data_IF_545429546490
#
_entry.id   IF_545429546490
#
_cell.length_a   1.000
_cell.length_b   1.000
_cell.length_c   1.000
_cell.angle_alpha   90.00
_cell.angle_beta   90.00
_cell.angle_gamma   90.00
#
_symmetry.space_group_name_H-M   'P 1'
#
loop_
_entity.id
_entity.type
_entity.pdbx_description
1 polymer ?
#
# COMPACT_ATOMS: atom_id res chain seq x y z
N UNK A 1 -40.15 80.35 12.20
CA UNK A 1 -39.04 79.45 10.91
C UNK A 1 -37.77 79.29 11.84
N UNK A 2 -37.33 77.70 12.49
CA UNK A 2 -37.49 76.75 11.33
C UNK A 2 -36.46 75.40 12.04
N UNK A 3 -36.82 74.36 11.30
CA UNK A 3 -36.15 73.29 11.90
C UNK A 3 -34.62 73.15 12.51
N UNK A 4 -33.93 72.56 12.99
CA UNK A 4 -33.83 70.81 12.45
C UNK A 4 -32.98 69.81 13.72
N UNK A 5 -33.19 68.96 14.52
CA UNK A 5 -32.82 67.61 13.77
C UNK A 5 -31.53 67.37 13.82
N UNK A 6 -31.10 66.35 14.90
CA UNK A 6 -29.59 66.05 14.87
C UNK A 6 -29.58 64.68 15.85
N UNK A 7 -29.93 64.00 16.42
CA UNK A 7 -29.28 62.86 17.33
C UNK A 7 -28.55 61.82 16.12
N UNK A 8 -27.03 61.82 16.33
CA UNK A 8 -25.87 61.19 15.56
C UNK A 8 -26.39 59.56 16.63
N UNK A 9 -26.67 58.60 15.46
CA UNK A 9 -26.78 57.40 15.89
C UNK A 9 -24.68 57.10 16.28
N UNK A 10 -24.18 56.39 17.21
CA UNK A 10 -23.16 55.87 17.42
C UNK A 10 -23.82 53.96 17.30
N UNK A 11 -23.50 53.80 16.22
CA UNK A 11 -24.19 52.47 15.46
C UNK A 11 -23.24 51.88 14.46
N UNK A 12 -21.82 51.37 15.00
CA UNK A 12 -21.16 50.69 13.78
C UNK A 12 -19.54 49.51 13.93
N UNK A 13 -19.22 50.14 15.60
CA UNK A 13 -17.81 49.54 15.49
C UNK A 13 -17.68 48.27 15.88
N UNK A 14 -18.52 48.05 17.17
CA UNK A 14 -18.71 46.80 18.13
C UNK A 14 -18.99 46.10 17.62
N UNK A 15 -20.67 46.45 16.88
CA UNK A 15 -21.12 45.50 16.17
C UNK A 15 -20.58 44.20 14.80
N UNK A 16 -19.09 44.95 13.98
CA UNK A 16 -18.86 44.49 12.51
C UNK A 16 -17.94 43.84 13.40
N UNK A 17 -17.13 44.20 14.37
CA UNK A 17 -16.18 43.10 15.03
C UNK A 17 -16.77 41.75 15.83
N UNK A 18 -18.32 41.89 16.40
CA UNK A 18 -19.24 40.91 16.88
C UNK A 18 -19.54 40.09 15.61
N UNK A 19 -19.51 40.45 14.89
CA UNK A 19 -20.22 39.89 13.56
C UNK A 19 -18.87 38.93 12.80
N UNK A 20 -18.07 39.81 12.79
CA UNK A 20 -16.41 39.12 12.03
C UNK A 20 -15.90 37.79 12.61
N UNK A 21 -15.83 37.93 14.28
CA UNK A 21 -15.65 37.27 15.17
C UNK A 21 -16.43 35.94 15.16
N UNK A 22 -18.12 35.91 15.06
CA UNK A 22 -19.17 35.21 15.10
C UNK A 22 -19.14 34.17 13.66
N UNK A 23 -18.52 35.08 12.10
CA UNK A 23 -18.39 34.16 11.00
C UNK A 23 -17.13 33.20 10.78
N UNK A 24 -16.23 33.92 12.21
CA UNK A 24 -14.74 33.45 11.87
C UNK A 24 -14.61 31.86 12.84
N UNK A 25 -15.39 31.77 14.22
CA UNK A 25 -16.07 31.09 14.79
C UNK A 25 -16.71 30.36 14.00
N UNK A 26 -17.69 30.52 13.23
CA UNK A 26 -18.75 29.63 12.60
C UNK A 26 -17.82 28.85 11.41
N UNK A 27 -16.80 29.65 10.76
CA UNK A 27 -15.89 28.69 10.08
C UNK A 27 -14.89 28.06 10.59
N UNK A 28 -14.76 28.61 11.38
CA UNK A 28 -13.91 27.24 12.42
C UNK A 28 -14.47 26.09 13.09
N UNK A 29 -15.57 26.21 13.87
CA UNK A 29 -16.31 25.40 13.89
C UNK A 29 -16.93 24.39 12.34
N UNK A 30 -17.32 24.71 11.62
CA UNK A 30 -17.46 24.47 10.38
C UNK A 30 -16.47 23.28 9.67
N UNK A 31 -14.81 23.77 9.89
CA UNK A 31 -13.91 23.57 9.33
C UNK A 31 -13.64 22.30 10.45
N UNK A 32 -13.82 22.47 11.94
CA UNK A 32 -13.95 21.35 12.81
C UNK A 32 -14.86 20.37 12.58
N UNK A 33 -15.86 20.72 12.49
CA UNK A 33 -17.19 19.71 11.60
C UNK A 33 -16.96 19.23 10.84
N UNK A 34 -16.51 19.15 9.58
CA UNK A 34 -15.96 18.65 8.46
C UNK A 34 -14.84 17.86 8.50
N UNK A 35 -13.73 18.36 9.74
CA UNK A 35 -12.71 17.06 9.75
C UNK A 35 -13.41 16.16 10.70
N UNK A 36 -14.36 16.60 11.33
CA UNK A 36 -14.85 15.39 12.54
C UNK A 36 -15.88 14.30 11.00
N UNK A 37 -16.43 14.99 10.67
CA UNK A 37 -17.43 14.63 9.20
C UNK A 37 -16.63 13.84 8.40
N UNK A 38 -15.17 14.25 8.27
CA UNK A 38 -14.17 13.38 7.58
C UNK A 38 -13.27 12.71 7.65
N UNK A 39 -13.43 12.46 9.11
CA UNK A 39 -12.71 11.58 10.09
C UNK A 39 -13.62 10.39 10.18
N UNK A 40 -15.14 10.09 10.34
CA UNK A 40 -16.07 9.13 10.51
C UNK A 40 -16.53 8.71 9.01
N UNK A 41 -16.24 9.33 7.67
CA UNK A 41 -16.77 8.78 6.81
C UNK A 41 -15.52 8.16 5.74
N UNK A 42 -14.15 8.36 6.25
CA UNK A 42 -13.63 6.83 5.69
C UNK A 42 -14.40 5.54 6.31
N UNK A 43 -15.11 4.88 5.46
CA UNK A 43 -15.09 3.63 5.57
C UNK A 43 -14.71 2.99 5.55
N UNK A 44 -14.06 1.68 6.45
CA UNK A 44 -13.64 0.75 6.08
C UNK A 44 -13.34 0.18 4.70
N UNK A 45 -11.99 0.47 4.15
CA UNK A 45 -12.12 -0.16 2.45
C UNK A 45 -12.75 -1.15 2.40
N UNK A 46 -14.01 -0.83 1.18
CA UNK A 46 -14.66 -1.94 0.88
C UNK A 46 -14.25 -3.09 0.61
N UNK A 47 -13.34 -3.30 1.30
CA UNK A 47 -12.51 -4.86 0.64
C UNK A 47 -13.62 -5.88 0.05
N UNK A 48 -13.71 -6.24 -0.83
CA UNK A 48 -14.25 -8.03 -1.78
C UNK A 48 -16.06 -8.08 -0.99
N UNK A 49 -16.72 -7.38 -1.59
CA UNK A 49 -18.45 -7.33 -1.62
C UNK A 49 -19.06 -7.62 -3.23
N UNK A 50 -17.43 -7.14 -4.35
CA UNK A 50 -18.04 -7.18 -5.49
C UNK A 50 -17.88 -8.32 -6.23
N UNK A 51 -17.91 -8.85 -7.12
CA UNK A 51 -17.85 -10.20 -8.04
C UNK A 51 -16.72 -9.70 -9.12
N UNK A 52 -16.15 -10.67 -9.69
CA UNK A 52 -15.01 -10.41 -10.67
C UNK A 52 -15.62 -9.66 -11.71
N UNK A 53 -14.43 -8.79 -12.11
CA UNK A 53 -15.20 -7.68 -13.29
C UNK A 53 -15.83 -6.58 -12.69
N UNK A 54 -16.07 -6.55 -11.38
CA UNK A 54 -16.63 -4.86 -10.94
C UNK A 54 -15.60 -4.86 -9.72
N UNK A 55 -16.27 -3.62 -9.46
CA UNK A 55 -15.91 -2.47 -8.04
C UNK A 55 -16.59 -1.87 -7.41
N UNK A 56 -16.37 -1.49 -5.97
CA UNK A 56 -16.66 -0.28 -5.75
C UNK A 56 -15.73 0.30 -4.72
N UNK A 57 -15.61 1.74 -4.47
CA UNK A 57 -14.57 2.69 -4.19
C UNK A 57 -15.29 3.46 -3.26
N UNK A 58 -14.37 4.39 -2.29
CA UNK A 58 -15.13 5.59 -2.08
C UNK A 58 -16.49 5.44 -1.18
N UNK A 59 -17.64 6.46 -1.74
CA UNK A 59 -18.41 6.53 -1.22
C UNK A 59 -19.84 5.46 -2.06
N UNK A 60 -19.43 5.06 -2.66
CA UNK A 60 -20.10 4.10 -4.12
C UNK A 60 -21.14 2.66 -2.85
N UNK A 61 -22.48 2.74 -3.30
CA UNK A 61 -23.39 2.18 -2.73
C UNK A 61 -23.37 0.94 -2.72
N UNK A 62 -23.19 0.67 -4.42
CA UNK A 62 -23.19 -0.50 -5.15
C UNK A 62 -22.33 -0.91 -6.22
N UNK A 63 -21.64 -1.87 -6.76
CA UNK A 63 -20.82 -2.39 -7.17
C UNK A 63 -20.78 -1.95 -9.00
N UNK A 64 -19.91 -1.56 -9.34
CA UNK A 64 -20.24 -0.93 -10.74
C UNK A 64 -19.36 -1.73 -11.80
N UNK A 65 -19.29 -2.29 -13.40
CA UNK A 65 -18.60 -3.46 -13.79
C UNK A 65 -16.98 -2.12 -14.08
N UNK A 66 -15.70 -3.02 -14.26
CA UNK A 66 -14.72 -2.15 -14.94
C UNK A 66 -14.66 -1.23 -15.63
N UNK A 67 -14.52 -0.15 -15.73
CA UNK A 67 -14.52 1.17 -16.43
C UNK A 67 -13.72 0.79 -18.03
N UNK A 68 -14.12 0.42 -19.30
CA UNK A 68 -13.45 0.25 -20.51
C UNK A 68 -13.00 1.77 -21.09
N UNK A 69 -12.39 1.59 -22.44
CA UNK A 69 -11.87 2.98 -23.04
C UNK A 69 -12.82 3.91 -23.33
N UNK A 70 -14.12 3.38 -23.58
CA UNK A 70 -14.91 4.69 -23.51
C UNK A 70 -15.37 5.44 -22.60
N UNK A 71 -15.67 4.80 -21.25
CA UNK A 71 -15.64 5.35 -19.66
C UNK A 71 -14.73 6.61 -19.67
N UNK A 72 -13.15 5.87 -19.64
CA UNK A 72 -12.40 6.65 -19.30
C UNK A 72 -12.08 7.50 -19.88
N UNK A 73 -11.93 7.73 -21.17
CA UNK A 73 -11.61 9.04 -22.14
C UNK A 73 -13.02 10.14 -21.81
N UNK A 74 -14.26 9.16 -21.69
CA UNK A 74 -14.97 10.08 -21.17
C UNK A 74 -15.64 10.57 -19.91
N UNK A 75 -15.07 10.21 -18.70
CA UNK A 75 -15.58 10.32 -17.67
C UNK A 75 -14.51 10.50 -16.71
N UNK A 76 -13.05 9.98 -16.71
CA UNK A 76 -12.16 10.33 -16.01
C UNK A 76 -11.22 11.50 -15.99
N UNK A 77 -11.11 12.36 -15.20
CA UNK A 77 -10.89 13.46 -14.88
C UNK A 77 -9.63 13.44 -14.44
N UNK A 78 -8.33 13.92 -15.30
CA UNK A 78 -7.09 13.68 -14.29
C UNK A 78 -6.84 14.50 -13.52
N UNK A 79 -6.17 15.19 -12.62
CA UNK A 79 -5.69 15.96 -11.87
C UNK A 79 -4.54 15.99 -11.94
N UNK A 80 -3.79 15.92 -10.67
CA UNK A 80 -1.79 16.19 -10.63
C UNK A 80 -1.61 14.74 -10.53
N UNK A 81 -0.15 15.11 -11.14
CA UNK A 81 0.50 13.67 -10.95
C UNK A 81 0.73 12.98 -9.09
N UNK A 82 1.06 11.83 -9.37
CA UNK A 82 1.57 11.96 -8.26
C UNK A 82 2.32 10.91 -7.74
N UNK A 83 2.47 10.12 -8.49
CA UNK A 83 3.90 9.50 -8.89
C UNK A 83 4.59 8.84 -10.32
N UNK A 84 5.83 8.93 -10.01
CA UNK A 84 6.17 8.14 -11.61
C UNK A 84 7.73 7.64 -11.19
N UNK A 85 7.51 5.95 -12.21
CA UNK A 85 8.01 5.21 -12.13
C UNK A 85 8.87 4.93 -13.78
N UNK A 86 9.90 3.72 -13.44
CA UNK A 86 10.14 3.66 -14.91
C UNK A 86 9.05 2.92 -15.66
N UNK A 87 7.81 2.03 -15.79
CA UNK A 87 6.85 1.74 -16.04
C UNK A 87 5.77 2.79 -16.64
N UNK A 88 5.39 3.57 -15.20
CA UNK A 88 3.88 3.88 -15.08
C UNK A 88 4.22 5.71 -14.52
N UNK A 89 3.36 6.48 -15.12
CA UNK A 89 3.10 7.63 -14.69
C UNK A 89 1.71 7.64 -13.63
N UNK A 90 1.64 8.30 -12.62
CA UNK A 90 0.63 7.91 -11.84
C UNK A 90 -0.22 9.40 -11.29
N UNK A 91 -1.11 9.68 -11.91
CA UNK A 91 -1.99 10.72 -11.89
C UNK A 91 -3.35 10.17 -10.84
N UNK A 92 -3.42 11.54 -9.51
CA UNK A 92 -4.39 11.48 -9.13
C UNK A 92 -5.56 12.00 -9.79
N UNK A 93 -6.71 11.39 -9.76
CA UNK A 93 -8.18 12.06 -10.95
C UNK A 93 -9.52 11.60 -10.03
N UNK A 94 -10.48 11.80 -10.56
CA UNK A 94 -11.58 12.15 -10.54
C UNK A 94 -12.59 11.65 -11.21
N UNK A 95 -13.59 10.44 -11.13
CA UNK A 95 -14.34 9.44 -11.81
C UNK A 95 -15.60 9.66 -10.85
N UNK A 96 -16.88 10.35 -11.53
CA UNK A 96 -17.88 10.39 -10.93
C UNK A 96 -17.92 11.10 -9.07
N UNK A 97 -16.99 12.29 -8.94
CA UNK A 97 -16.88 12.60 -7.60
C UNK A 97 -16.03 11.57 -6.60
N UNK A 98 -15.51 10.88 -6.88
CA UNK A 98 -14.81 9.28 -6.50
C UNK A 98 -13.69 10.32 -6.68
N UNK A 99 -12.39 9.64 -5.77
CA UNK A 99 -10.96 9.84 -6.08
C UNK A 99 -10.48 8.68 -6.52
N UNK A 100 -9.52 8.69 -7.23
CA UNK A 100 -8.89 7.79 -8.39
C UNK A 100 -7.81 7.72 -8.72
N UNK A 101 -6.74 6.52 -9.24
CA UNK A 101 -5.43 6.92 -9.26
C UNK A 101 -5.49 6.29 -11.16
N UNK A 102 -4.92 7.03 -11.86
CA UNK A 102 -4.96 6.65 -13.61
C UNK A 102 -3.52 6.38 -13.72
N UNK A 103 -3.18 4.98 -14.10
CA UNK A 103 -1.63 4.58 -14.37
C UNK A 103 -1.60 4.60 -15.58
N UNK A 104 -0.52 5.64 -16.20
CA UNK A 104 -0.22 6.11 -17.80
C UNK A 104 1.02 4.98 -18.07
N UNK A 105 0.85 4.23 -19.39
CA UNK A 105 2.05 3.84 -19.59
C UNK A 105 3.13 5.11 -19.67
N UNK A 106 4.64 4.59 -19.35
CA UNK A 106 5.39 5.97 -19.52
C UNK A 106 6.42 6.10 -21.18
N UNK A 107 6.18 5.18 -21.30
CA UNK A 107 7.50 4.93 -22.57
C UNK A 107 6.60 3.69 -23.60
N UNK A 108 6.62 3.12 -24.56
CA UNK A 108 6.77 1.75 -25.62
C UNK A 108 7.48 0.89 -25.23
N UNK A 109 8.59 1.15 -24.18
CA UNK A 109 10.13 0.19 -24.25
C UNK A 109 9.33 -1.18 -22.80
N UNK A 110 7.91 -0.02 -21.92
CA UNK A 110 7.77 -0.98 -21.04
C UNK A 110 6.62 -1.60 -21.21
N UNK A 111 6.22 -1.60 -22.89
CA UNK A 111 4.67 -1.76 -22.85
C UNK A 111 4.23 -3.46 -22.40
N UNK A 112 5.49 -4.23 -23.13
CA UNK A 112 4.88 -5.34 -22.21
C UNK A 112 4.74 -6.05 -20.60
N UNK A 113 5.96 -5.39 -19.85
CA UNK A 113 5.30 -5.32 -18.20
C UNK A 113 4.63 -4.41 -17.93
N UNK A 114 3.73 -3.32 -18.62
CA UNK A 114 2.76 -2.59 -18.13
C UNK A 114 1.82 -3.59 -18.31
N UNK A 115 1.39 -4.54 -19.54
CA UNK A 115 0.68 -5.23 -20.00
C UNK A 115 0.69 -6.57 -19.09
N UNK A 116 1.59 -7.04 -18.61
CA UNK A 116 1.80 -8.27 -17.87
C UNK A 116 1.22 -7.70 -16.07
N UNK A 117 1.56 -6.21 -16.19
CA UNK A 117 0.97 -6.02 -14.60
C UNK A 117 -0.56 -5.80 -14.52
N UNK A 118 -1.07 -5.55 -16.03
CA UNK A 118 -2.41 -5.05 -15.89
C UNK A 118 -3.19 -6.57 -15.66
N UNK A 119 -2.70 -7.91 -16.42
CA UNK A 119 -3.02 -9.04 -16.47
C UNK A 119 -3.16 -9.69 -15.24
N UNK A 120 -1.34 -9.06 -14.22
CA UNK A 120 -1.60 -9.97 -13.12
C UNK A 120 -2.74 -9.20 -12.26
N UNK A 121 -2.54 -7.51 -12.22
CA UNK A 121 -4.07 -6.98 -11.87
C UNK A 121 -5.33 -7.69 -11.64
N UNK A 122 -5.68 -7.76 -12.82
CA UNK A 122 -7.03 -8.36 -13.21
C UNK A 122 -7.13 -9.47 -12.19
N UNK A 123 -6.17 -10.78 -12.70
CA UNK A 123 -6.11 -11.83 -12.39
C UNK A 123 -6.35 -12.04 -10.84
N UNK A 124 -5.31 -11.48 -9.63
CA UNK A 124 -5.16 -11.16 -7.95
C UNK A 124 -6.05 -10.31 -7.70
N UNK A 125 -7.39 -9.62 -8.19
CA UNK A 125 -8.07 -8.92 -7.60
C UNK A 125 -8.73 -9.69 -6.18
N UNK A 126 -7.97 -9.12 -5.21
CA UNK A 126 -8.48 -9.47 -3.71
C UNK A 126 -8.28 -8.81 -2.12
N UNK A 127 -8.67 -8.86 -0.95
CA UNK A 127 -8.28 -7.81 0.02
C UNK A 127 -6.75 -7.54 -0.67
N UNK A 128 -6.12 -8.30 -0.56
CA UNK A 128 -4.83 -7.83 -0.62
C UNK A 128 -4.07 -6.77 -1.41
N UNK A 129 -5.04 -6.61 -3.07
CA UNK A 129 -4.22 -6.22 -4.31
C UNK A 129 -5.30 -4.96 -4.33
N UNK A 130 -4.32 -3.40 -4.76
CA UNK A 130 -5.45 -2.40 -4.93
C UNK A 130 -6.60 -2.74 -5.81
N UNK A 131 -7.92 -2.18 -5.66
CA UNK A 131 -8.88 -2.41 -6.57
C UNK A 131 -8.58 -2.24 -7.27
N UNK A 132 -9.20 -2.03 -9.00
CA UNK A 132 -9.15 -2.34 -9.98
C UNK A 132 -10.15 -1.75 -10.49
N UNK A 133 -10.39 -0.72 -10.92
CA UNK A 133 -11.69 0.52 -11.16
C UNK A 133 -12.01 0.37 -12.74
N UNK A 134 -10.27 0.10 -13.47
CA UNK A 134 -10.95 -0.24 -14.74
C UNK A 134 -9.91 0.01 -15.81
N UNK A 135 -9.64 -0.59 -17.14
CA UNK A 135 -8.86 -0.75 -17.87
C UNK A 135 -8.90 -0.04 -19.50
N UNK A 136 -7.78 0.16 -20.17
CA UNK A 136 -8.02 0.80 -21.31
C UNK A 136 -6.57 0.26 -21.85
N UNK A 137 -6.44 -0.91 -22.43
CA UNK A 137 -4.57 -1.46 -22.78
C UNK A 137 -4.60 -1.01 -24.41
N UNK A 138 -5.08 -0.01 -24.95
CA UNK A 138 -5.40 0.30 -26.39
C UNK A 138 -4.71 1.74 -26.14
N UNK A 139 -4.74 2.02 -25.07
CA UNK A 139 -4.19 3.26 -24.75
C UNK A 139 -2.94 3.81 -23.52
N UNK A 140 -2.68 2.38 -23.20
CA UNK A 140 -1.72 2.04 -22.15
C UNK A 140 -2.39 2.96 -20.86
N UNK A 141 -3.72 2.84 -20.67
CA UNK A 141 -3.97 3.26 -19.26
C UNK A 141 -4.78 2.05 -18.23
N UNK A 142 -4.41 2.69 -17.24
CA UNK A 142 -5.80 1.61 -15.69
C UNK A 142 -5.70 2.50 -14.77
N UNK A 143 -6.88 2.02 -14.19
CA UNK A 143 -7.48 3.12 -13.41
C UNK A 143 -7.44 2.31 -11.80
N UNK A 144 -7.42 2.53 -10.71
CA UNK A 144 -7.34 2.21 -9.77
C UNK A 144 -7.61 2.87 -8.50
N UNK A 145 -8.33 2.37 -7.37
CA UNK A 145 -8.31 3.29 -6.29
C UNK A 145 -7.90 3.81 -5.22
N UNK A 146 -7.88 5.05 -5.45
CA UNK A 146 -6.76 6.13 -4.85
C UNK A 146 -6.78 5.85 -3.19
N UNK A 147 -5.49 5.76 -2.73
CA UNK A 147 -4.77 5.90 -1.71
C UNK A 147 -4.04 6.77 -0.92
N UNK A 148 -5.12 7.67 -0.15
CA UNK A 148 -4.40 8.95 0.09
C UNK A 148 -3.37 8.68 0.63
N UNK A 149 -2.70 8.01 1.46
CA UNK A 149 -1.42 7.68 2.60
C UNK A 149 -0.42 7.55 1.24
N UNK A 150 -0.80 7.08 -0.01
CA UNK A 150 0.09 6.72 -1.03
C UNK A 150 1.14 5.82 -0.44
N UNK A 151 2.58 5.63 -0.57
CA UNK A 151 3.34 4.57 -0.84
C UNK A 151 3.72 3.37 0.72
N UNK A 152 3.84 2.73 1.26
CA UNK A 152 4.05 2.33 2.44
C UNK A 152 5.31 2.71 2.69
N UNK A 153 6.06 3.37 2.03
CA UNK A 153 7.46 4.35 2.30
C UNK A 153 7.33 5.33 3.35
N UNK A 154 6.18 6.34 3.02
CA UNK A 154 6.04 6.97 3.87
C UNK A 154 5.04 6.81 5.55
N UNK A 155 5.32 5.55 5.85
CA UNK A 155 4.52 4.90 7.18
C UNK A 155 4.85 5.74 7.89
N UNK A 156 5.93 6.01 8.10
CA UNK A 156 6.65 6.89 9.56
C UNK A 156 5.85 8.47 9.38
N UNK A 157 6.23 9.07 8.33
CA UNK A 157 6.19 10.48 7.80
C UNK A 157 4.13 10.41 8.08
N UNK A 158 3.54 9.40 7.95
CA UNK A 158 2.17 9.27 8.33
C UNK A 158 2.25 8.81 10.00
N UNK A 159 2.54 8.04 10.50
CA UNK A 159 2.68 7.92 11.89
C UNK A 159 2.86 8.68 12.68
N UNK A 160 3.65 9.63 11.96
CA UNK A 160 3.51 10.73 12.80
C UNK A 160 2.95 11.95 12.80
N UNK A 161 1.80 12.17 11.89
CA UNK A 161 0.92 13.06 11.91
C UNK A 161 0.08 13.32 13.29
N UNK A 162 -0.11 14.18 14.04
CA UNK A 162 -1.24 14.42 14.98
C UNK A 162 -2.63 13.36 14.60
N UNK A 163 -3.09 13.26 13.16
CA UNK A 163 -4.07 12.73 13.72
C UNK A 163 -4.44 11.01 12.98
N UNK A 164 -3.18 10.44 13.01
CA UNK A 164 -2.58 8.72 12.97
C UNK A 164 -1.88 8.63 13.89
N UNK A 165 -1.07 9.91 15.25
CA UNK A 165 -0.48 9.14 15.72
C UNK A 165 -1.16 8.39 16.77
N UNK A 166 -1.98 8.24 17.44
CA UNK A 166 -2.65 7.40 18.21
C UNK A 166 -2.68 5.95 17.98
N UNK A 167 -2.99 6.06 16.39
CA UNK A 167 -3.13 4.30 15.85
C UNK A 167 -1.23 3.84 15.62
N UNK A 168 -0.10 4.74 16.76
CA UNK A 168 1.36 4.44 16.07
C UNK A 168 1.34 3.57 16.92
N UNK A 169 1.09 2.28 16.97
CA UNK A 169 1.54 0.89 17.95
C UNK A 169 2.15 0.22 17.27
N UNK A 170 2.41 -1.10 18.37
CA UNK A 170 3.55 -2.19 18.21
C UNK A 170 1.93 -2.97 17.38
N UNK A 171 0.17 -2.89 17.67
CA UNK A 171 -0.58 -3.71 17.13
C UNK A 171 -0.86 -3.34 15.84
N UNK A 172 -0.88 -1.96 15.34
CA UNK A 172 -1.06 -1.46 14.16
C UNK A 172 0.28 -2.12 12.66
N UNK A 173 1.68 -1.96 13.71
CA UNK A 173 2.51 -1.55 13.28
C UNK A 173 2.98 -3.29 12.67
N UNK A 174 2.55 -4.33 13.60
CA UNK A 174 2.61 -5.90 13.37
C UNK A 174 1.29 -6.15 12.65
N UNK A 175 0.37 -5.21 12.35
CA UNK A 175 -0.80 -6.12 11.52
C UNK A 175 -0.31 -5.56 9.94
N UNK A 176 0.03 -4.31 10.04
CA UNK A 176 0.73 -3.89 8.20
C UNK A 176 1.74 -5.28 8.13
N UNK A 177 2.91 -5.51 9.33
CA UNK A 177 3.45 -6.60 8.67
C UNK A 177 2.72 -8.43 8.50
N UNK A 178 1.82 -8.54 8.72
CA UNK A 178 0.86 -9.16 8.70
C UNK A 178 0.38 -9.49 7.34
N UNK A 179 -0.29 -8.25 7.10
CA UNK A 179 -0.61 -7.81 5.76
C UNK A 179 0.45 -8.30 4.18
N UNK A 180 1.44 -7.78 4.73
CA UNK A 180 2.38 -8.21 3.72
C UNK A 180 2.83 -9.30 3.96
N UNK A 181 3.09 -10.22 4.43
CA UNK A 181 3.19 -11.64 4.99
C UNK A 181 1.85 -12.51 3.78
N UNK A 182 0.57 -11.62 4.71
CA UNK A 182 -0.50 -12.33 3.58
C UNK A 182 -0.35 -11.97 2.46
N UNK A 183 -0.09 -10.76 1.73
CA UNK A 183 0.05 -10.77 0.35
C UNK A 183 1.00 -11.99 -0.28
N UNK A 184 2.33 -12.07 0.47
CA UNK A 184 2.76 -13.11 0.33
C UNK A 184 2.71 -14.25 -0.21
N UNK A 185 1.77 -14.87 1.04
CA UNK A 185 1.25 -16.44 1.02
C UNK A 185 -0.05 -16.23 0.08
N UNK A 186 -0.49 -15.58 -0.97
CA UNK A 186 -2.03 -15.01 -1.74
C UNK A 186 -1.15 -14.84 -2.81
N UNK A 187 0.23 -14.28 -3.14
CA UNK A 187 0.93 -14.65 -4.04
C UNK A 187 2.04 -15.93 -4.86
N UNK A 188 2.14 -16.73 -3.61
CA UNK A 188 3.17 -17.98 -3.69
C UNK A 188 1.57 -18.54 -4.33
N UNK A 189 0.63 -18.51 -3.46
CA UNK A 189 -0.83 -19.63 -3.90
C UNK A 189 -1.40 -18.51 -5.07
N UNK A 190 -0.96 -17.94 -6.15
CA UNK A 190 -2.46 -17.47 -6.88
C UNK A 190 -2.79 -18.29 -7.96
N UNK A 191 -4.08 -17.34 -8.68
CA UNK A 191 -5.18 -18.32 -9.34
C UNK A 191 -3.63 -18.99 -10.38
N UNK A 192 -2.81 -17.90 -11.19
CA UNK A 192 -2.29 -18.49 -11.93
C UNK A 192 -0.91 -18.94 -11.79
N UNK A 193 -0.57 -19.95 -10.53
CA UNK A 193 0.29 -20.33 -9.68
C UNK A 193 1.00 -19.58 -9.02
N UNK A 194 2.40 -20.51 -8.68
CA UNK A 194 3.17 -19.57 -7.44
C UNK A 194 4.15 -18.31 -8.49
N UNK A 195 3.90 -16.89 -7.79
CA UNK A 195 4.39 -15.74 -8.47
C UNK A 195 5.78 -15.51 -7.57
N UNK A 196 6.53 -14.65 -7.44
CA UNK A 196 7.60 -13.91 -7.34
C UNK A 196 7.78 -12.74 -7.30
N UNK A 197 7.80 -11.77 -6.08
CA UNK A 197 7.96 -10.05 -5.91
C UNK A 197 9.11 -9.79 -6.70
N UNK A 198 9.34 -9.72 -8.17
CA UNK A 198 10.94 -9.15 -8.36
C UNK A 198 11.48 -8.25 -8.26
N UNK A 199 10.35 -6.89 -8.06
CA UNK A 199 10.85 -5.56 -7.99
C UNK A 199 10.87 -5.41 -6.82
N UNK A 200 11.94 -6.04 -5.97
CA UNK A 200 12.05 -5.47 -4.55
C UNK A 200 13.71 -6.28 -4.56
N UNK A 201 14.77 -5.31 -4.38
CA UNK A 201 15.95 -5.22 -4.65
C UNK A 201 16.68 -4.87 -3.29
N UNK A 202 15.85 -3.87 -3.29
CA UNK A 202 16.24 -3.62 -1.63
C UNK A 202 15.02 -3.10 -1.15
N UNK A 203 14.89 -2.64 0.39
CA UNK A 203 13.97 -2.38 1.22
C UNK A 203 12.95 -1.04 0.79
N UNK A 204 13.64 0.14 -0.31
CA UNK A 204 13.01 1.21 -0.19
C UNK A 204 12.17 0.99 -1.58
N UNK A 205 12.41 0.18 -2.74
CA UNK A 205 12.24 -0.48 -3.51
C UNK A 205 10.52 -1.27 -3.36
N UNK A 206 10.79 -2.31 -2.59
CA UNK A 206 10.12 -3.47 -1.79
C UNK A 206 8.97 -2.52 -1.36
N UNK A 207 8.77 -1.34 -0.28
CA UNK A 207 7.77 -0.71 0.15
C UNK A 207 7.46 0.01 -1.01
N UNK A 208 7.68 1.26 -2.31
CA UNK A 208 7.28 1.29 -3.24
C UNK A 208 6.23 0.49 -4.03
N UNK A 209 5.86 -1.02 -3.80
CA UNK A 209 4.81 -1.64 -4.35
C UNK A 209 3.43 -1.41 -3.81
N UNK A 210 3.74 -1.30 -2.28
CA UNK A 210 2.82 -1.57 -1.34
C UNK A 210 2.06 -0.53 -1.26
N UNK A 211 0.53 0.00 -0.94
CA UNK A 211 0.75 1.11 -0.67
C UNK A 211 -0.47 1.40 0.85
N UNK A 212 -1.05 2.09 1.57
CA UNK A 212 -1.36 2.44 2.60
C UNK A 212 -2.68 2.95 2.30
N UNK A 213 -3.88 2.34 3.01
CA UNK A 213 -5.46 3.22 3.36
C UNK A 213 -5.08 3.57 4.12
N UNK A 214 -6.33 4.22 4.13
CA UNK A 214 -6.86 4.92 5.12
C UNK A 214 -6.98 4.75 6.78
N UNK A 215 -7.69 3.45 6.61
CA UNK A 215 -7.43 2.54 7.77
C UNK A 215 -5.91 1.65 8.01
N UNK A 216 -4.72 1.91 7.79
CA UNK A 216 -4.09 1.46 8.00
C UNK A 216 -3.92 -0.25 7.41
N UNK A 217 -4.16 -0.31 6.66
CA UNK A 217 -3.92 -1.85 5.42
C UNK A 217 -2.60 -1.70 4.60
N UNK A 218 -2.12 -2.95 4.19
CA UNK A 218 -1.08 -3.02 3.35
C UNK A 218 -1.99 -3.22 2.17
N UNK A 219 -1.59 -2.58 1.19
CA UNK A 219 -1.79 -3.46 -0.49
C UNK A 219 -0.99 -3.56 -1.48
N UNK A 220 -0.73 -4.87 -2.11
CA UNK A 220 0.04 -4.39 -3.10
C UNK A 220 -0.28 -3.82 -4.44
N UNK A 221 0.10 -3.14 -5.13
CA UNK A 221 -0.20 -2.27 -6.42
C UNK A 221 0.75 -2.34 -6.95
N UNK A 222 2.00 -2.43 -7.40
CA UNK A 222 3.05 -2.95 -8.74
C UNK A 222 3.68 -3.95 -8.67
N UNK A 223 2.45 -4.77 -10.06
CA UNK A 223 2.50 -6.36 -10.27
C UNK A 223 2.93 -6.63 -11.15
N UNK A 224 4.21 -5.09 -11.74
CA UNK A 224 4.67 -5.42 -13.25
C UNK A 224 5.65 -6.95 -13.38
N UNK A 225 6.18 -7.28 -12.42
CA UNK A 225 7.43 -8.06 -12.48
C UNK A 225 7.32 -9.19 -11.60
N UNK A 226 6.19 -10.29 -12.14
CA UNK A 226 5.59 -11.13 -11.44
C UNK A 226 6.18 -12.70 -12.25
N UNK A 227 6.91 -13.33 -12.38
CA UNK A 227 7.51 -14.41 -12.87
C UNK A 227 6.70 -15.90 -12.28
N UNK A 228 6.21 -16.75 -13.22
CA UNK A 228 5.61 -17.64 -11.93
C UNK A 228 6.98 -18.91 -12.41
N UNK A 229 6.81 -19.48 -11.32
CA UNK A 229 7.51 -20.31 -10.94
C UNK A 229 6.81 -21.91 -11.70
N UNK A 230 7.10 -22.64 -12.30
CA UNK A 230 6.93 -23.62 -12.96
C UNK A 230 7.29 -25.08 -11.94
N UNK A 231 6.61 -26.08 -11.75
CA UNK A 231 6.98 -26.84 -10.77
C UNK A 231 7.93 -28.05 -11.35
N UNK A 232 8.96 -27.89 -10.80
CA UNK A 232 10.14 -28.89 -11.48
C UNK A 232 11.13 -27.96 -12.61
N UNK A 233 10.87 -26.77 -12.56
CA UNK A 233 11.06 -26.00 -13.59
C UNK A 233 12.65 -25.36 -13.10
N UNK A 234 13.41 -24.98 -14.58
CA UNK A 234 14.47 -24.38 -14.19
C UNK A 234 14.49 -22.97 -12.66
N UNK A 235 13.58 -22.21 -11.97
CA UNK A 235 12.54 -21.18 -11.40
C UNK A 235 12.25 -20.13 -12.61
N UNK A 236 13.10 -19.10 -11.52
CA UNK A 236 12.48 -17.78 -12.54
C UNK A 236 14.32 -16.91 -12.13
N UNK A 237 14.08 -15.64 -12.70
CA UNK A 237 14.92 -14.16 -12.61
C UNK A 237 14.22 -13.27 -12.66
N UNK A 238 14.76 -12.11 -11.65
CA UNK A 238 14.22 -10.98 -11.52
C UNK A 238 15.31 -10.13 -11.50
N UNK A 239 15.00 -9.44 -13.48
CA UNK A 239 15.39 -9.02 -14.37
C UNK A 239 16.83 -10.03 -15.21
N UNK A 240 17.66 -8.78 -16.14
CA UNK A 240 18.67 -9.16 -17.30
C UNK A 240 19.52 -8.96 -16.10
N UNK A 241 20.00 -8.11 -15.33
CA UNK A 241 21.33 -7.36 -14.48
C UNK A 241 21.44 -8.43 -13.57
N UNK A 242 22.64 -8.37 -13.39
CA UNK A 242 23.55 -8.66 -12.42
C UNK A 242 22.81 -8.06 -10.87
N UNK A 243 22.66 -9.04 -9.64
CA UNK A 243 22.03 -8.47 -8.25
C UNK A 243 22.70 -8.02 -7.46
N UNK A 244 23.05 -7.11 -7.08
CA UNK A 244 24.25 -7.03 -5.68
C UNK A 244 23.59 -6.81 -4.45
N UNK A 245 24.50 -6.60 -3.42
CA UNK A 245 23.71 -6.55 -2.23
C UNK A 245 23.34 -7.57 -1.12
N UNK A 246 23.02 -7.38 0.08
CA UNK A 246 22.73 -8.23 1.38
C UNK A 246 21.04 -8.49 1.33
N UNK A 247 20.25 -6.78 0.48
CA UNK A 247 18.63 -7.43 1.08
C UNK A 247 18.21 -8.63 -0.44
N UNK A 248 18.95 -8.53 -1.31
CA UNK A 248 18.68 -9.60 -2.46
C UNK A 248 18.50 -11.22 -1.58
N UNK A 249 18.15 -12.47 -1.98
CA UNK A 249 18.47 -13.63 -1.45
C UNK A 249 19.77 -14.06 -1.86
N UNK A 250 20.41 -14.90 -1.14
CA UNK A 250 21.90 -14.98 -1.81
C UNK A 250 22.05 -15.81 -3.26
N UNK A 251 20.81 -16.68 -3.67
CA UNK A 251 20.82 -17.08 -4.61
C UNK A 251 20.53 -16.37 -5.56
N UNK A 252 20.18 -15.15 -5.51
CA UNK A 252 19.97 -13.88 -6.95
C UNK A 252 21.21 -13.08 -7.01
N UNK A 253 22.42 -13.96 -6.15
CA UNK A 253 23.71 -13.44 -6.61
C UNK A 253 24.40 -14.16 -7.54
N UNK A 254 25.40 -13.75 -8.23
CA UNK A 254 26.44 -14.31 -9.39
C UNK A 254 26.68 -15.02 -8.63
N UNK A 255 27.31 -16.75 -8.95
CA UNK A 255 27.57 -17.11 -7.80
C UNK A 255 28.99 -17.83 -8.59
N UNK A 256 28.95 -17.57 -9.53
CA UNK A 256 30.88 -18.03 -10.20
C UNK A 256 32.07 -17.37 -9.79
N UNK A 257 31.80 -16.17 -8.93
CA UNK A 257 32.93 -15.33 -8.48
C UNK A 257 32.90 -14.09 -9.15
N UNK A 258 34.24 -13.02 -8.83
CA UNK A 258 34.72 -11.84 -9.35
C UNK A 258 35.65 -12.01 -10.76
N UNK A 259 36.21 -13.44 -10.86
CA UNK A 259 36.80 -13.84 -12.13
C UNK A 259 36.13 -13.89 -13.50
N UNK A 260 34.69 -14.33 -13.21
CA UNK A 260 34.06 -14.73 -14.13
C UNK A 260 32.47 -13.96 -14.79
N UNK A 261 33.00 -12.70 -15.27
CA UNK A 261 31.88 -11.80 -16.22
C UNK A 261 30.42 -12.13 -16.26
N UNK A 262 29.90 -11.29 -15.28
CA UNK A 262 28.16 -11.77 -15.44
C UNK A 262 27.54 -12.07 -17.00
N UNK A 263 26.81 -13.06 -16.73
CA UNK A 263 26.01 -13.72 -18.40
C UNK A 263 24.63 -14.25 -17.37
N UNK A 264 23.76 -13.10 -18.31
CA UNK A 264 22.10 -13.88 -17.84
C UNK A 264 21.94 -15.01 -17.80
N UNK A 265 22.61 -15.33 -18.99
CA UNK A 265 22.07 -17.31 -19.81
C UNK A 265 22.64 -18.16 -18.82
N UNK A 266 23.83 -17.51 -17.81
CA UNK A 266 24.35 -18.22 -16.68
C UNK A 266 23.99 -18.45 -15.32
N UNK A 267 23.31 -17.60 -15.45
CA UNK A 267 22.89 -17.17 -14.16
C UNK A 267 21.47 -17.94 -13.65
N UNK A 268 21.76 -18.89 -13.00
CA UNK A 268 20.91 -20.10 -12.58
C UNK A 268 19.08 -19.34 -11.90
N UNK A 269 18.45 -19.87 -12.16
CA UNK A 269 16.96 -19.59 -11.84
C UNK A 269 16.94 -19.96 -10.34
N UNK A 270 16.19 -19.13 -9.89
CA UNK A 270 15.38 -19.53 -8.46
C UNK A 270 13.98 -19.65 -8.43
N UNK A 271 13.52 -19.67 -7.01
CA UNK A 271 12.22 -19.61 -6.51
C UNK A 271 11.62 -18.64 -5.66
N UNK A 272 10.02 -18.97 -5.36
CA UNK A 272 9.84 -17.94 -4.03
C UNK A 272 10.22 -17.86 -2.82
N UNK A 273 11.61 -18.45 -2.61
CA UNK A 273 11.99 -18.66 -1.48
C UNK A 273 12.99 -16.97 -1.00
N UNK A 274 13.33 -16.50 -2.19
CA UNK A 274 13.73 -15.26 -2.47
C UNK A 274 13.06 -13.94 -1.56
N UNK A 275 11.59 -13.72 -1.71
CA UNK A 275 10.69 -13.38 -1.47
C UNK A 275 10.79 -13.16 0.13
N UNK A 276 10.59 -15.11 0.60
CA UNK A 276 11.10 -14.99 2.07
C UNK A 276 12.00 -14.66 2.96
N UNK A 277 13.13 -14.58 2.32
CA UNK A 277 14.61 -14.07 2.55
C UNK A 277 14.22 -12.81 3.04
N UNK A 278 13.07 -11.71 2.65
CA UNK A 278 13.60 -10.64 2.54
C UNK A 278 12.54 -10.09 3.57
N UNK A 279 11.29 -11.24 4.06
CA UNK A 279 10.25 -10.96 5.31
C UNK A 279 10.94 -9.92 6.51
N UNK A 280 12.04 -10.63 7.03
CA UNK A 280 12.47 -9.94 8.18
C UNK A 280 12.79 -8.28 8.14
N UNK A 281 13.69 -8.15 6.76
CA UNK A 281 14.21 -6.48 6.90
C UNK A 281 12.45 -5.67 6.33
N UNK A 282 11.88 -6.00 5.98
CA UNK A 282 10.34 -5.40 5.64
C UNK A 282 9.35 -4.94 7.04
N UNK A 283 9.64 -6.24 8.02
CA UNK A 283 9.35 -6.69 9.20
C UNK A 283 9.27 -5.68 10.31
N UNK A 284 11.24 -5.43 9.55
CA UNK A 284 11.72 -4.68 10.69
C UNK A 284 11.43 -3.06 10.86
N UNK A 285 11.25 -2.74 9.54
CA UNK A 285 10.89 -1.23 9.00
C UNK A 285 9.22 -1.32 9.44
N UNK A 286 8.18 -1.83 9.13
CA UNK A 286 6.75 -1.97 9.58
C UNK A 286 6.94 -1.80 11.34
N UNK A 287 7.54 -2.59 11.69
CA UNK A 287 7.68 -2.54 13.52
C UNK A 287 8.54 -1.10 13.86
N UNK A 288 9.46 -0.74 13.36
CA UNK A 288 9.83 0.40 14.04
C UNK A 288 10.52 0.48 15.24
N UNK A 289 10.34 1.61 15.69
CA UNK A 289 10.73 1.65 17.25
C UNK A 289 9.30 2.24 18.05
N UNK A 290 8.38 1.35 18.37
CA UNK A 290 7.10 1.64 19.41
C UNK A 290 7.87 0.86 20.51
N UNK A 291 6.44 1.30 21.75
CA UNK A 291 6.74 0.13 22.74
C UNK A 291 6.35 -1.21 22.04
N UNK A 292 6.96 -2.02 22.75
CA UNK A 292 6.58 -3.26 22.28
C UNK A 292 7.17 -3.80 21.03
N UNK A 293 7.74 -2.81 20.41
CA UNK A 293 8.54 -3.59 19.25
C UNK A 293 9.62 -4.34 19.56
N UNK A 294 10.43 -4.38 20.43
CA UNK A 294 11.78 -5.26 20.73
C UNK A 294 10.89 -6.65 21.24
N UNK A 295 10.05 -6.56 21.76
CA UNK A 295 9.43 -7.93 22.72
C UNK A 295 8.95 -8.38 21.31
N UNK A 296 8.28 -8.02 20.27
CA UNK A 296 7.76 -8.30 19.42
C UNK A 296 9.43 -9.17 18.21
N UNK A 297 9.97 -8.35 18.04
CA UNK A 297 11.03 -8.80 17.73
C UNK A 297 11.76 -10.14 18.47
N UNK A 298 11.56 -10.37 19.79
CA UNK A 298 12.54 -11.55 20.24
C UNK A 298 11.58 -12.65 19.98
N UNK A 299 10.03 -12.45 20.25
CA UNK A 299 9.02 -13.62 19.64
C UNK A 299 9.89 -14.11 18.11
N UNK A 300 9.66 -13.17 17.78
CA UNK A 300 9.78 -13.38 15.67
C UNK A 300 10.98 -14.15 15.31
N UNK A 301 12.30 -13.61 16.67
CA UNK A 301 13.59 -13.91 16.29
C UNK A 301 14.12 -15.28 15.25
N UNK A 302 13.43 -16.59 16.13
CA UNK A 302 13.47 -17.98 15.30
C UNK A 302 13.12 -17.89 14.30
N UNK A 303 11.92 -17.61 13.62
CA UNK A 303 11.29 -17.28 12.82
C UNK A 303 12.23 -16.16 11.46
N UNK A 304 12.28 -15.50 11.68
CA UNK A 304 13.16 -14.49 11.03
C UNK A 304 14.24 -15.37 10.84
N UNK A 305 14.84 -15.86 11.84
CA UNK A 305 16.57 -16.60 11.48
C UNK A 305 16.34 -17.73 10.13
N UNK A 306 15.36 -18.09 10.10
CA UNK A 306 14.91 -19.60 9.51
C UNK A 306 14.22 -18.74 8.03
N UNK A 307 14.03 -17.46 7.93
CA UNK A 307 13.67 -16.69 7.23
C UNK A 307 15.34 -16.55 6.33
N UNK A 308 16.20 -16.35 7.01
CA UNK A 308 17.51 -15.71 6.53
C UNK A 308 18.44 -16.95 6.42
N UNK A 309 18.05 -18.30 6.29
CA UNK A 309 19.43 -19.35 5.63
C UNK A 309 19.44 -19.24 4.55
N UNK A 310 20.82 -19.60 4.91
CA UNK A 310 21.49 -19.71 2.91
C UNK A 310 20.72 -20.60 2.43
N UNK A 311 20.42 -22.40 2.10
CA UNK A 311 19.57 -22.54 1.71
C UNK A 311 18.37 -22.51 1.28
N UNK A 312 17.93 -21.77 0.09
CA UNK A 312 16.21 -21.76 0.17
C UNK A 312 15.30 -22.58 0.59
N UNK A 313 15.60 -23.93 0.51
CA UNK A 313 15.26 -25.11 0.63
C UNK A 313 14.60 -24.81 2.61
N UNK A 314 15.80 -24.80 3.02
CA UNK A 314 15.33 -24.27 4.33
C UNK A 314 14.38 -23.43 4.99
N UNK A 315 14.65 -22.45 3.84
CA UNK A 315 13.46 -21.04 5.00
C UNK A 315 11.95 -21.70 4.64
N UNK A 316 11.14 -21.39 5.73
CA UNK A 316 9.99 -22.07 6.01
C UNK A 316 9.06 -21.07 4.41
N UNK A 317 7.55 -21.80 4.49
CA UNK A 317 6.83 -21.05 3.53
C UNK A 317 6.06 -19.63 4.31
N UNK A 318 5.97 -18.54 3.05
CA UNK A 318 5.23 -17.73 3.36
C UNK A 318 4.18 -17.93 4.58
N UNK A 319 3.40 -18.98 4.21
CA UNK A 319 2.06 -19.46 5.29
C UNK A 319 2.43 -19.72 6.32
N UNK A 320 3.77 -20.67 7.05
CA UNK A 320 4.67 -20.86 7.75
C UNK A 320 5.18 -19.64 8.61
N UNK A 321 5.01 -18.35 7.83
CA UNK A 321 5.82 -17.52 8.73
C UNK A 321 4.60 -16.36 9.33
N UNK A 322 3.07 -16.72 8.54
CA UNK A 322 2.10 -15.83 8.65
C UNK A 322 1.31 -16.77 10.00
N UNK A 323 1.85 -17.66 9.94
CA UNK A 323 1.49 -18.58 11.31
C UNK A 323 1.83 -18.42 12.58
N UNK A 324 3.46 -18.42 12.67
CA UNK A 324 3.85 -17.64 13.70
C UNK A 324 3.50 -16.27 13.99
N UNK A 325 3.64 -15.34 12.90
CA UNK A 325 3.00 -13.92 13.30
C UNK A 325 1.74 -13.58 13.92
N UNK A 326 0.83 -14.47 13.56
CA UNK A 326 -0.21 -14.57 13.87
C UNK A 326 -0.54 -15.03 15.54
N UNK A 327 0.28 -15.79 15.47
CA UNK A 327 0.35 -16.69 17.41
C UNK A 327 1.15 -15.58 17.72
N UNK A 328 1.91 -14.93 18.00
CA UNK A 328 2.64 -14.12 18.56
C UNK A 328 1.50 -12.55 18.90
N UNK A 329 0.96 -12.10 17.64
CA UNK A 329 0.01 -10.65 17.81
C UNK A 329 -1.32 -11.21 18.84
N UNK A 330 -1.82 -12.54 18.81
CA UNK A 330 -2.62 -12.77 19.72
C UNK A 330 -2.24 -12.68 20.63
N UNK A 331 -1.20 -13.44 20.87
CA UNK A 331 -0.39 -13.98 22.40
C UNK A 331 -0.21 -12.42 23.10
N UNK A 332 0.29 -11.48 22.36
CA UNK A 332 0.62 -10.02 22.92
C UNK A 332 -1.00 -9.77 22.96
N UNK A 333 -1.65 -9.65 22.64
CA UNK A 333 -2.96 -9.31 22.64
C UNK A 333 -3.63 -9.70 23.96
N UNK A 334 -3.90 -10.91 24.28
CA UNK A 334 -3.99 -11.25 24.92
C UNK A 334 -3.31 -10.74 26.67
N UNK A 335 -2.08 -10.87 27.01
CA UNK A 335 -1.56 -10.54 28.02
C UNK A 335 -1.65 -8.96 28.11
N UNK A 336 -1.61 -8.42 26.90
CA UNK A 336 -2.10 -6.78 27.19
C UNK A 336 -3.37 -6.33 27.81
N UNK A 337 -4.09 -7.69 27.58
CA UNK A 337 -6.01 -7.07 27.52
C UNK A 337 -6.30 -8.01 29.12
N UNK A 338 -4.93 -8.90 29.70
CA UNK A 338 -5.36 -9.46 31.30
C UNK A 338 -4.29 -7.84 32.22
N UNK A 339 -3.16 -7.41 31.49
CA UNK A 339 -2.70 -6.12 32.38
C UNK A 339 -3.71 -4.96 32.84
N UNK A 340 -4.26 -4.70 31.86
CA UNK A 340 -5.01 -3.66 31.52
C UNK A 340 -6.28 -4.38 32.96
N UNK A 341 -6.72 -5.91 32.56
CA UNK A 341 -7.86 -6.36 33.42
C UNK A 341 -7.31 -5.88 35.31
N UNK A 342 -5.91 -6.29 35.50
CA UNK A 342 -5.70 -6.37 36.66
C UNK A 342 -5.28 -5.02 37.63
N UNK A 343 -5.16 -3.93 36.33
CA UNK A 343 -5.13 -2.50 37.04
C UNK A 343 -6.26 -1.88 37.33
N UNK A 344 -7.41 -2.48 36.73
CA UNK A 344 -8.71 -1.93 36.63
C UNK A 344 -9.69 -2.63 38.11
#
# INVERSE_FOLDING_TARGET
MGRSSGRGAKCGVPAVFICLAALLCANVLLYIYLETVYQDSAPPSAHTNCHTGYFKVGTMSSCTPWLQCTEIRADVRRLRMIGQGAVKKVYLSEWQGQKVAVSVLSSEHYKDDFLHGVSMLRSMQSVRVVTLVGVCEEDGVFVTEYHPLGSALTLEATLAQDRYLRLNSWQTRLRLALDFVAFLVFLHNSPGGARVMCDSNDLHKTLSQFLLTSDLRLLANDLDALPRVEPGGQGVKCGHNQLTGEFVAPEQLWPYGEDVPFSDDRMPGYDEKSDIWKIPDVTRFLLGHVSGSDVIHFHLFQIHAQCKKQDPRQRPSAHEVMSVYRSVYDSMKESHTEIVRDML
#
